data_IF_440324543184
#
_entry.id   IF_440324543184
#
_cell.length_a   1.000
_cell.length_b   1.000
_cell.length_c   1.000
_cell.angle_alpha   90.00
_cell.angle_beta   90.00
_cell.angle_gamma   90.00
#
_symmetry.space_group_name_H-M   'P 1'
#
loop_
_entity.id
_entity.type
_entity.pdbx_description
1 polymer ?
#
# COMPACT_ATOMS: atom_id res chain seq x y z
N UNK A 1 17.55 -2.75 -11.25
CA UNK A 1 17.73 -2.30 -12.83
C UNK A 1 16.42 -1.69 -12.91
N UNK A 2 16.59 -0.76 -14.57
CA UNK A 2 15.76 -0.23 -14.54
C UNK A 2 14.64 -0.98 -15.25
N UNK A 3 13.31 -0.90 -15.32
CA UNK A 3 12.34 -1.35 -16.12
C UNK A 3 13.14 -2.06 -17.03
N UNK A 4 12.73 -3.28 -17.52
CA UNK A 4 13.60 -4.04 -18.46
C UNK A 4 13.38 -3.62 -20.25
N UNK A 5 11.94 -2.97 -20.26
CA UNK A 5 10.96 -2.48 -21.38
C UNK A 5 10.21 -1.75 -21.20
N UNK A 6 10.09 -0.49 -21.76
CA UNK A 6 8.87 0.61 -21.42
C UNK A 6 7.67 -0.46 -22.11
N UNK A 7 6.56 -0.31 -22.13
CA UNK A 7 5.46 -1.08 -21.93
C UNK A 7 5.07 -0.06 -23.56
N UNK A 8 3.64 -1.23 -24.06
CA UNK A 8 2.95 -0.55 -25.71
C UNK A 8 2.23 0.83 -25.24
N UNK A 9 2.19 1.71 -25.80
CA UNK A 9 1.16 3.03 -25.94
C UNK A 9 0.07 2.18 -25.78
N UNK A 10 -1.12 2.69 -25.57
CA UNK A 10 -2.37 2.19 -25.66
C UNK A 10 -3.38 3.14 -26.25
N UNK A 11 -4.49 3.36 -26.79
CA UNK A 11 -5.58 4.25 -27.23
C UNK A 11 -6.53 4.41 -26.18
N UNK A 12 -6.45 5.02 -25.67
CA UNK A 12 -7.89 5.54 -24.38
C UNK A 12 -9.25 6.77 -24.84
N UNK A 13 -10.24 5.02 -25.15
CA UNK A 13 -11.25 5.83 -25.48
C UNK A 13 -12.17 6.27 -24.42
N UNK A 14 -12.05 5.96 -22.96
CA UNK A 14 -12.39 6.11 -21.58
C UNK A 14 -11.80 5.83 -20.49
N UNK A 15 -12.75 6.24 -19.39
CA UNK A 15 -12.60 5.74 -18.08
C UNK A 15 -13.81 5.61 -17.08
N UNK A 16 -14.15 4.22 -16.51
CA UNK A 16 -15.31 3.86 -16.01
C UNK A 16 -14.69 3.79 -14.52
N UNK A 17 -14.99 4.76 -13.62
CA UNK A 17 -14.74 4.96 -12.32
C UNK A 17 -16.09 4.13 -11.74
N UNK A 18 -15.74 3.35 -10.16
CA UNK A 18 -17.03 3.21 -8.82
C UNK A 18 -16.31 3.39 -7.93
N UNK A 19 -17.09 3.63 -7.08
CA UNK A 19 -17.09 3.93 -5.28
C UNK A 19 -17.77 2.43 -5.46
N UNK A 20 -16.76 1.93 -4.31
CA UNK A 20 -16.92 0.70 -4.24
C UNK A 20 -17.28 0.85 -2.28
N UNK A 21 -18.34 -0.05 -1.59
CA UNK A 21 -17.95 -0.01 -0.10
C UNK A 21 -18.17 -1.79 0.10
N UNK A 22 -17.26 -2.04 0.38
CA UNK A 22 -16.96 -3.50 1.20
C UNK A 22 -16.47 -3.57 2.73
N UNK A 23 -18.22 -4.14 3.16
CA UNK A 23 -18.08 -4.45 4.72
C UNK A 23 -16.37 -5.47 4.74
N UNK A 24 -15.93 -4.99 5.88
CA UNK A 24 -14.83 -5.68 6.60
C UNK A 24 -15.18 -6.79 7.30
N UNK A 25 -14.87 -7.64 7.35
CA UNK A 25 -14.52 -9.01 8.59
C UNK A 25 -14.58 -8.57 9.52
N UNK A 26 -13.86 -7.64 10.45
CA UNK A 26 -13.75 -7.83 11.82
C UNK A 26 -13.29 -5.80 11.40
N UNK A 27 -13.62 -5.06 12.41
CA UNK A 27 -13.70 -3.47 12.50
C UNK A 27 -11.55 -3.78 12.60
N UNK A 28 -11.12 -2.45 11.74
CA UNK A 28 -9.81 -2.44 12.04
C UNK A 28 -9.56 -1.00 12.57
N UNK A 29 -8.80 -0.76 14.08
CA UNK A 29 -8.80 -0.10 14.58
C UNK A 29 -7.30 0.81 14.42
N UNK A 30 -6.95 2.52 14.17
CA UNK A 30 -5.82 2.76 14.25
C UNK A 30 -5.72 3.95 15.57
N UNK A 31 -4.58 4.57 15.17
CA UNK A 31 -4.71 5.74 16.10
C UNK A 31 -5.81 6.58 16.03
N UNK A 32 -6.25 6.77 14.86
CA UNK A 32 -7.24 8.08 14.14
C UNK A 32 -8.22 7.71 13.75
N UNK A 33 -8.54 6.25 13.71
CA UNK A 33 -9.94 6.00 13.89
C UNK A 33 -10.28 4.58 13.43
N UNK A 34 -11.42 3.81 13.15
CA UNK A 34 -12.04 2.67 13.02
C UNK A 34 -13.11 2.52 11.69
N UNK A 35 -12.23 1.72 10.94
CA UNK A 35 -12.79 1.32 9.72
C UNK A 35 -14.02 0.08 10.17
N UNK A 36 -15.17 -0.22 9.22
CA UNK A 36 -15.84 -1.05 9.02
C UNK A 36 -16.41 -1.43 8.12
N UNK A 37 -16.24 -0.41 7.20
CA UNK A 37 -16.77 -0.48 5.78
C UNK A 37 -15.46 -0.05 5.06
N UNK A 38 -14.92 -0.55 4.22
CA UNK A 38 -13.67 0.42 3.32
C UNK A 38 -14.58 0.63 2.21
N UNK A 39 -14.02 1.85 1.85
CA UNK A 39 -14.83 2.94 0.59
C UNK A 39 -12.89 2.93 0.15
N UNK A 40 -13.68 2.64 -1.71
CA UNK A 40 -12.58 2.52 -2.39
C UNK A 40 -13.54 2.66 -3.43
N UNK A 41 -12.14 3.24 -4.40
CA UNK A 41 -12.45 3.84 -6.30
C UNK A 41 -11.82 3.13 -6.76
N UNK A 42 -13.06 1.99 -7.41
CA UNK A 42 -12.04 1.05 -8.53
C UNK A 42 -11.99 1.80 -10.39
N UNK A 43 -10.92 2.03 -11.18
CA UNK A 43 -11.00 2.73 -12.20
C UNK A 43 -10.71 1.80 -13.47
N UNK A 44 -11.40 1.67 -14.37
CA UNK A 44 -11.55 0.88 -15.51
C UNK A 44 -11.14 2.18 -16.88
N UNK A 45 -9.56 1.16 -17.14
CA UNK A 45 -9.30 2.56 -18.38
C UNK A 45 -9.84 1.27 -19.66
N UNK A 46 -11.16 1.94 -20.64
CA UNK A 46 -11.36 1.67 -21.56
C UNK A 46 -10.20 2.35 -22.74
N UNK A 47 -9.95 1.05 -23.98
CA UNK A 47 -9.09 0.98 -24.80
C UNK A 47 -9.72 0.83 -25.86
N UNK A 48 -8.41 0.73 -27.32
CA UNK A 48 -9.25 0.46 -28.68
C UNK A 48 -8.38 -1.47 -28.09
N UNK A 49 -8.29 -1.57 -27.32
CA UNK A 49 -7.82 -3.66 -26.90
C UNK A 49 -8.12 -3.81 -25.89
N UNK A 50 -7.46 -4.96 -24.53
CA UNK A 50 -7.72 -4.91 -23.84
C UNK A 50 -7.98 -3.42 -23.16
N UNK A 51 -8.88 -4.03 -21.75
CA UNK A 51 -9.34 -2.78 -21.11
C UNK A 51 -8.22 -3.37 -19.53
N UNK A 52 -7.93 -2.18 -18.96
CA UNK A 52 -7.05 -2.55 -17.46
C UNK A 52 -7.64 -1.54 -16.45
N UNK A 53 -7.35 -2.18 -15.10
CA UNK A 53 -8.20 -2.61 -14.37
C UNK A 53 -6.99 -0.97 -13.27
N UNK A 54 -7.03 -0.62 -12.34
CA UNK A 54 -6.59 0.43 -10.89
C UNK A 54 -7.49 0.32 -9.94
N UNK A 55 -6.97 0.93 -8.92
CA UNK A 55 -7.44 1.20 -7.56
C UNK A 55 -7.30 1.96 -6.73
N UNK A 56 -8.12 3.56 -6.69
CA UNK A 56 -7.51 4.13 -5.60
C UNK A 56 -7.95 4.08 -4.23
N UNK A 57 -6.49 3.88 -3.55
CA UNK A 57 -6.91 3.39 -2.34
C UNK A 57 -6.98 3.92 -0.73
N UNK A 58 -8.37 5.66 -1.38
CA UNK A 58 -8.56 6.74 -0.62
C UNK A 58 -9.41 5.75 0.55
N UNK A 59 -9.96 6.39 1.74
CA UNK A 59 -10.39 5.94 2.46
C UNK A 59 -12.05 7.39 2.05
N UNK A 60 -13.19 6.72 3.21
CA UNK A 60 -14.44 7.82 3.45
C UNK A 60 -13.70 8.98 3.89
N UNK A 61 -12.65 8.99 5.00
CA UNK A 61 -11.88 10.43 5.36
C UNK A 61 -10.62 10.65 5.01
N UNK A 62 -10.48 11.88 4.96
CA UNK A 62 -9.16 12.27 5.29
C UNK A 62 -8.18 12.58 6.34
N UNK A 63 -8.21 10.74 6.69
CA UNK A 63 -7.35 10.86 8.37
C UNK A 63 -6.27 10.12 8.25
N UNK A 64 -6.33 9.65 7.26
CA UNK A 64 -4.99 8.45 6.37
C UNK A 64 -3.69 9.99 6.08
N UNK A 65 -3.87 10.44 4.85
CA UNK A 65 -4.10 11.34 4.06
C UNK A 65 -4.77 12.41 3.59
N UNK A 66 -4.25 13.66 3.34
CA UNK A 66 -5.10 14.75 2.74
C UNK A 66 -6.67 14.23 1.68
N UNK A 67 -6.26 13.24 1.00
CA UNK A 67 -6.91 12.50 0.63
C UNK A 67 -8.13 11.49 0.42
N UNK A 68 -9.46 11.92 -0.04
CA UNK A 68 -10.65 10.47 0.56
C UNK A 68 -11.82 10.60 -0.33
N UNK A 69 -12.59 9.81 -0.94
CA UNK A 69 -12.84 9.36 -1.84
C UNK A 69 -14.28 10.28 -2.69
N UNK A 70 -14.69 10.68 -1.79
CA UNK A 70 -15.15 12.10 -2.33
C UNK A 70 -14.43 13.31 -3.01
N UNK A 71 -13.25 13.59 -2.14
CA UNK A 71 -12.54 14.54 -3.20
C UNK A 71 -11.34 13.89 -4.56
N UNK A 72 -11.64 12.29 -4.25
CA UNK A 72 -10.28 11.64 -5.19
C UNK A 72 -11.64 11.85 -6.38
N UNK A 73 -13.14 11.73 -6.29
CA UNK A 73 -13.59 10.94 -7.15
C UNK A 73 -14.02 12.65 -7.97
N UNK A 74 -14.54 13.63 -7.28
CA UNK A 74 -14.32 15.10 -8.11
C UNK A 74 -13.01 15.31 -8.77
N UNK A 75 -12.10 14.78 -8.39
CA UNK A 75 -10.53 15.23 -9.34
C UNK A 75 -10.64 14.78 -10.45
N UNK A 76 -10.71 13.05 -9.92
CA UNK A 76 -10.45 11.92 -11.01
C UNK A 76 -11.24 12.67 -12.17
N UNK A 77 -12.68 12.63 -12.17
CA UNK A 77 -13.66 12.85 -13.00
C UNK A 77 -13.66 14.56 -13.97
N UNK A 78 -13.00 15.49 -13.01
CA UNK A 78 -12.48 16.69 -13.78
C UNK A 78 -11.49 17.29 -14.22
N UNK A 79 -10.33 16.31 -13.58
CA UNK A 79 -9.14 16.61 -13.83
C UNK A 79 -8.54 15.92 -14.65
N UNK A 80 -7.87 15.05 -14.01
CA UNK A 80 -7.00 13.89 -13.95
C UNK A 80 -7.31 12.54 -15.48
N UNK A 81 -8.29 12.49 -15.16
CA UNK A 81 -8.69 11.82 -16.16
C UNK A 81 -8.76 12.23 -17.55
N UNK A 82 -9.89 13.58 -17.70
CA UNK A 82 -9.61 14.23 -19.09
C UNK A 82 -8.57 14.30 -19.26
N UNK A 83 -7.49 14.71 -18.44
CA UNK A 83 -5.99 15.25 -19.12
C UNK A 83 -5.54 14.11 -19.69
N UNK A 84 -5.42 12.84 -19.75
CA UNK A 84 -5.22 11.68 -19.87
C UNK A 84 -5.91 11.81 -21.37
N UNK A 85 -7.06 11.21 -21.06
CA UNK A 85 -7.90 10.86 -22.52
C UNK A 85 -7.61 12.40 -23.68
N UNK A 86 -7.18 13.45 -22.88
CA UNK A 86 -6.74 14.47 -24.63
C UNK A 86 -5.67 14.17 -24.91
N UNK A 87 -4.65 13.14 -24.60
CA UNK A 87 -3.53 12.61 -25.31
C UNK A 87 -4.06 11.34 -26.11
N UNK A 88 -4.82 10.71 -26.36
CA UNK A 88 -5.61 9.99 -27.14
C UNK A 88 -4.59 8.72 -26.69
N UNK A 89 -3.93 8.52 -27.36
CA UNK A 89 -2.81 7.43 -27.57
C UNK A 89 -1.37 7.84 -26.23
N UNK A 90 -1.15 6.74 -25.32
CA UNK A 90 -0.38 6.94 -23.96
C UNK A 90 0.39 5.93 -23.62
N UNK A 91 2.07 5.81 -23.37
CA UNK A 91 1.81 4.68 -22.67
C UNK A 91 1.89 5.18 -21.05
N UNK A 92 2.27 3.77 -20.38
CA UNK A 92 2.17 4.32 -19.10
C UNK A 92 3.09 5.14 -18.12
N UNK A 93 4.38 4.95 -18.91
CA UNK A 93 5.37 5.24 -17.82
C UNK A 93 5.23 7.17 -18.47
N UNK A 94 4.43 7.74 -19.75
CA UNK A 94 3.73 9.06 -19.70
C UNK A 94 2.93 9.65 -18.47
N UNK A 95 2.25 8.79 -18.26
CA UNK A 95 0.91 9.05 -17.04
C UNK A 95 1.53 10.15 -15.88
N UNK A 96 2.66 9.86 -15.11
CA UNK A 96 3.14 10.46 -14.17
C UNK A 96 3.35 12.27 -14.91
N UNK A 97 3.90 12.55 -16.17
CA UNK A 97 4.43 13.46 -16.97
C UNK A 97 3.27 14.38 -17.16
N UNK A 98 1.96 13.73 -17.76
CA UNK A 98 1.00 14.10 -18.13
C UNK A 98 0.06 14.61 -16.48
N UNK A 99 0.27 14.24 -15.73
CA UNK A 99 -0.68 14.37 -14.53
C UNK A 99 0.50 15.20 -13.83
N UNK A 100 1.87 15.27 -14.26
CA UNK A 100 2.32 16.56 -12.93
C UNK A 100 1.74 17.74 -12.81
N UNK A 101 1.58 18.52 -13.75
CA UNK A 101 0.77 19.83 -13.14
C UNK A 101 -0.21 19.98 -12.27
N UNK A 102 -1.10 18.84 -11.86
CA UNK A 102 -1.89 18.95 -11.10
C UNK A 102 -0.96 18.38 -9.43
N UNK A 103 -1.18 19.40 -8.75
CA UNK A 103 -0.47 19.07 -7.55
C UNK A 103 -1.20 18.09 -6.58
N UNK A 104 -0.48 16.98 -5.75
CA UNK A 104 -1.07 16.31 -5.19
C UNK A 104 -1.52 15.30 -5.19
N UNK A 105 -3.14 14.58 -5.08
CA UNK A 105 -3.55 13.54 -5.85
C UNK A 105 -3.14 12.63 -6.37
N UNK A 106 -2.37 12.33 -4.92
CA UNK A 106 -1.45 10.77 -5.52
C UNK A 106 -1.65 9.14 -5.52
N UNK A 107 -3.06 9.35 -4.80
CA UNK A 107 -3.75 7.93 -4.97
C UNK A 107 -4.67 7.85 -6.25
N UNK A 108 -4.86 8.78 -6.54
CA UNK A 108 -5.96 9.28 -7.72
C UNK A 108 -4.44 8.78 -8.99
N UNK A 109 -3.86 9.49 -9.00
CA UNK A 109 -2.59 9.30 -9.88
C UNK A 109 -2.49 7.86 -9.85
N UNK A 110 -2.25 7.39 -8.91
CA UNK A 110 -1.50 5.76 -9.09
C UNK A 110 -3.02 4.60 -9.40
N UNK A 111 -3.90 5.51 -9.10
CA UNK A 111 -5.06 3.90 -9.58
C UNK A 111 -5.28 4.30 -11.28
N UNK A 112 -5.41 5.67 -11.81
CA UNK A 112 -5.41 5.61 -13.03
C UNK A 112 -4.09 5.15 -13.73
N UNK A 113 -2.91 5.51 -13.42
CA UNK A 113 -1.41 4.63 -13.85
C UNK A 113 -1.71 3.43 -13.64
N UNK A 114 -1.80 2.92 -12.69
CA UNK A 114 -2.39 1.34 -12.98
C UNK A 114 -3.42 0.97 -13.93
N UNK A 115 -4.64 1.61 -14.28
CA UNK A 115 -5.59 0.85 -14.83
C UNK A 115 -5.14 1.16 -16.89
N UNK A 116 -3.75 2.32 -16.81
CA UNK A 116 -3.26 2.14 -18.25
C UNK A 116 -2.05 1.33 -18.06
N UNK A 117 -1.49 0.94 -17.40
CA UNK A 117 -0.26 -0.03 -17.18
C UNK A 117 -1.08 -1.31 -17.34
N UNK A 118 -2.14 -1.73 -16.93
CA UNK A 118 -3.02 -3.57 -16.94
C UNK A 118 -2.88 -3.09 -18.45
N UNK A 119 -3.80 -2.01 -18.82
CA UNK A 119 -4.50 -2.48 -20.31
C UNK A 119 -3.19 -2.88 -20.72
N UNK A 120 -2.21 -1.73 -21.09
CA UNK A 120 -0.81 -1.75 -21.92
C UNK A 120 0.17 -3.58 -21.88
N UNK A 121 -0.14 -4.06 -20.50
CA UNK A 121 0.12 -5.06 -20.12
C UNK A 121 -0.21 -6.29 -20.50
N UNK A 122 -1.99 -6.51 -20.58
CA UNK A 122 -2.78 -7.52 -21.34
C UNK A 122 -3.06 -7.04 -22.98
N UNK A 123 -2.55 -5.57 -23.32
CA UNK A 123 -2.43 -6.24 -24.74
C UNK A 123 -0.84 -6.39 -25.43
N UNK A 124 0.20 -6.90 -24.69
CA UNK A 124 1.53 -7.50 -24.69
C UNK A 124 1.24 -8.53 -24.48
N UNK A 125 0.53 -9.38 -23.95
CA UNK A 125 0.84 -10.43 -22.94
C UNK A 125 1.64 -10.97 -21.97
N UNK A 126 2.03 -9.62 -21.03
CA UNK A 126 3.21 -9.37 -20.55
C UNK A 126 2.47 -9.13 -18.87
N UNK A 127 2.92 -10.07 -17.52
CA UNK A 127 2.67 -10.00 -16.57
C UNK A 127 3.24 -8.84 -16.01
N UNK A 128 2.41 -8.49 -14.60
CA UNK A 128 2.74 -7.29 -13.98
C UNK A 128 4.03 -7.00 -13.42
N UNK A 129 4.50 -8.44 -12.48
CA UNK A 129 5.57 -8.84 -11.90
C UNK A 129 6.93 -9.02 -12.91
N UNK A 130 6.79 -9.47 -14.17
CA UNK A 130 7.62 -9.59 -14.87
C UNK A 130 7.88 -8.16 -15.66
N UNK A 131 7.18 -7.30 -16.08
CA UNK A 131 7.32 -5.83 -16.02
C UNK A 131 7.98 -5.21 -15.54
N UNK A 132 7.99 -5.28 -13.76
CA UNK A 132 8.70 -4.66 -12.59
C UNK A 132 10.32 -5.47 -12.66
N UNK A 133 10.30 -6.46 -12.87
CA UNK A 133 11.71 -7.24 -12.99
C UNK A 133 11.53 -7.78 -11.67
N UNK A 134 10.60 -8.97 -11.36
CA UNK A 134 9.67 -9.66 -10.26
C UNK A 134 11.57 -11.04 -10.11
N UNK A 135 11.51 -10.89 -9.01
CA UNK A 135 12.43 -11.95 -8.98
C UNK A 135 11.70 -13.63 -7.71
N UNK A 136 10.78 -13.30 -7.52
CA UNK A 136 10.41 -13.74 -6.74
C UNK A 136 8.51 -14.60 -7.10
N UNK A 137 8.59 -15.59 -7.27
CA UNK A 137 7.05 -16.21 -7.59
C UNK A 137 5.73 -15.97 -6.27
N UNK A 138 6.53 -15.78 -5.02
CA UNK A 138 5.97 -15.71 -4.11
C UNK A 138 6.48 -14.46 -2.72
N UNK A 139 5.66 -14.07 -2.28
CA UNK A 139 6.36 -12.84 -1.07
C UNK A 139 5.60 -13.40 0.44
N UNK A 140 6.70 -12.97 1.46
CA UNK A 140 6.70 -13.40 2.58
C UNK A 140 5.59 -12.41 2.90
N UNK A 141 4.34 -12.62 3.99
CA UNK A 141 3.26 -11.75 4.17
C UNK A 141 3.37 -11.83 5.87
N UNK A 142 3.11 -10.96 6.24
CA UNK A 142 2.80 -9.86 7.58
C UNK A 142 1.47 -9.66 7.63
N UNK A 143 0.73 -9.13 8.67
CA UNK A 143 -0.40 -9.05 8.96
C UNK A 143 -0.36 -7.84 10.23
N UNK A 144 -0.99 -6.65 9.67
CA UNK A 144 -1.29 -5.67 10.66
C UNK A 144 -2.43 -6.03 11.78
N UNK A 145 -2.62 -6.11 12.76
CA UNK A 145 -3.18 -6.13 13.63
C UNK A 145 -3.76 -4.53 14.67
N UNK A 146 -5.01 -4.28 14.26
CA UNK A 146 -5.54 -2.89 14.72
C UNK A 146 -5.43 -3.00 16.45
N UNK A 147 -5.81 -1.88 16.84
CA UNK A 147 -5.87 -1.52 18.24
C UNK A 147 -6.89 -1.99 18.77
N UNK A 148 -6.68 -3.07 19.91
CA UNK A 148 -7.40 -4.27 20.70
C UNK A 148 -7.90 -3.49 21.77
N UNK A 149 -9.75 -3.84 22.22
CA UNK A 149 -9.86 -3.45 23.42
C UNK A 149 -8.55 -3.08 24.77
N UNK A 150 -7.79 -3.90 24.91
CA UNK A 150 -7.32 -4.53 25.91
C UNK A 150 -5.99 -5.68 25.61
N UNK A 151 -4.79 -5.32 26.38
CA UNK A 151 -3.62 -6.59 25.48
C UNK A 151 -4.19 -7.72 25.40
N UNK A 152 -5.06 -8.20 26.75
CA UNK A 152 -5.42 -10.02 26.59
C UNK A 152 -6.29 -9.93 24.85
N UNK A 153 -7.09 -9.11 24.61
CA UNK A 153 -7.56 -9.30 23.27
C UNK A 153 -6.40 -9.16 22.34
N UNK A 154 -5.58 -8.37 22.48
CA UNK A 154 -4.53 -8.35 21.41
C UNK A 154 -4.13 -9.47 21.30
N UNK A 155 -3.73 -9.87 22.38
CA UNK A 155 -2.55 -11.20 22.40
C UNK A 155 -3.50 -12.39 21.53
N UNK A 156 -5.23 -12.62 21.83
CA UNK A 156 -5.84 -13.89 21.13
C UNK A 156 -6.12 -12.90 19.71
N UNK A 157 -6.06 -12.46 19.08
CA UNK A 157 -6.04 -11.71 17.85
C UNK A 157 -4.50 -11.79 17.00
N UNK A 158 -3.22 -11.96 17.78
CA UNK A 158 -1.91 -12.37 17.94
C UNK A 158 -1.73 -13.50 16.94
N UNK A 159 -2.22 -14.31 18.22
CA UNK A 159 -2.37 -16.09 18.39
C UNK A 159 -2.81 -16.21 17.47
N UNK A 160 -3.92 -16.09 16.77
CA UNK A 160 -4.95 -16.00 15.68
C UNK A 160 -4.10 -16.12 14.23
N UNK A 161 -3.58 -15.12 13.98
CA UNK A 161 -2.76 -14.60 12.69
C UNK A 161 -1.45 -15.37 12.38
N UNK A 162 -1.12 -15.69 13.90
CA UNK A 162 0.57 -16.73 13.57
C UNK A 162 -0.41 -18.05 13.22
N UNK A 163 -1.96 -18.72 14.03
CA UNK A 163 -1.84 -19.88 13.61
C UNK A 163 -2.43 -20.44 12.34
N UNK A 164 -2.78 -18.70 11.81
CA UNK A 164 -3.30 -18.79 9.83
C UNK A 164 -1.82 -18.73 9.33
N UNK A 165 -0.46 -18.66 9.93
CA UNK A 165 0.64 -18.53 9.18
C UNK A 165 1.40 -17.44 8.57
N UNK A 166 0.75 -16.11 9.13
CA UNK A 166 1.53 -14.55 9.00
C UNK A 166 2.60 -14.92 9.70
N UNK A 167 4.00 -14.61 8.77
CA UNK A 167 5.49 -14.92 9.27
C UNK A 167 5.70 -13.63 9.62
N UNK A 168 5.22 -12.19 10.04
CA UNK A 168 5.49 -10.92 10.81
C UNK A 168 3.84 -10.81 11.19
N UNK A 169 4.43 -9.80 12.62
CA UNK A 169 2.96 -9.29 13.17
C UNK A 169 3.36 -7.88 13.12
N UNK A 170 2.66 -7.19 12.65
CA UNK A 170 2.40 -5.98 12.96
C UNK A 170 1.74 -4.85 14.36
N UNK A 171 1.75 -4.60 15.09
CA UNK A 171 0.87 -3.57 16.01
C UNK A 171 0.63 -2.28 16.04
N UNK A 172 -0.83 -2.40 16.24
CA UNK A 172 -0.73 -0.24 16.26
C UNK A 172 -0.38 -0.04 17.63
N UNK A 173 0.13 0.90 17.55
CA UNK A 173 0.27 1.94 18.81
C UNK A 173 -0.34 3.03 19.51
N UNK A 174 -0.42 3.46 20.37
CA UNK A 174 -0.68 4.77 20.49
C UNK A 174 -0.14 5.20 22.34
N UNK A 175 -0.15 6.51 22.37
CA UNK A 175 0.11 6.98 23.94
C UNK A 175 -0.62 6.69 24.66
N UNK A 176 -0.17 6.01 25.92
CA UNK A 176 -0.45 5.23 27.19
C UNK A 176 -0.93 3.62 27.10
N UNK A 177 0.00 3.48 25.30
CA UNK A 177 -0.59 1.60 26.21
C UNK A 177 0.39 1.46 24.93
N UNK A 178 1.42 2.04 24.52
CA UNK A 178 2.40 1.43 22.95
C UNK A 178 2.84 0.41 24.40
N UNK A 179 3.77 0.28 25.20
CA UNK A 179 4.83 0.06 26.32
C UNK A 179 3.81 -1.83 26.66
N UNK A 180 3.03 -1.15 27.11
CA UNK A 180 1.82 -2.34 27.53
C UNK A 180 1.83 -3.53 26.59
N UNK A 181 0.90 -3.07 25.78
CA UNK A 181 0.54 -3.62 24.42
C UNK A 181 1.82 -4.58 23.57
N UNK A 182 2.81 -3.96 23.79
CA UNK A 182 4.18 -4.26 22.99
C UNK A 182 4.78 -5.79 24.21
N UNK A 183 4.64 -5.04 25.19
CA UNK A 183 4.95 -6.41 26.38
C UNK A 183 4.10 -7.33 26.35
N UNK A 184 2.73 -7.31 26.13
CA UNK A 184 1.91 -8.74 26.33
C UNK A 184 2.09 -9.82 25.01
N UNK A 185 2.39 -9.06 23.75
CA UNK A 185 2.57 -10.04 22.66
C UNK A 185 3.61 -10.36 22.70
N UNK A 186 4.63 -10.09 23.24
CA UNK A 186 6.36 -9.82 23.29
C UNK A 186 6.36 -11.16 24.35
N UNK A 187 5.48 -10.74 25.79
CA UNK A 187 5.99 -12.04 26.48
C UNK A 187 4.82 -13.05 26.30
N UNK A 188 3.49 -13.20 25.65
CA UNK A 188 3.13 -14.20 24.83
C UNK A 188 3.19 -15.16 23.96
N UNK A 189 4.45 -14.38 23.13
CA UNK A 189 4.64 -15.39 22.03
C UNK A 189 6.63 -15.22 21.86
N UNK A 190 7.01 -14.59 22.31
CA UNK A 190 8.82 -14.60 22.46
C UNK A 190 9.20 -13.83 21.72
N UNK A 191 10.19 -14.91 20.66
CA UNK A 191 11.12 -14.07 19.52
C UNK A 191 10.16 -14.36 18.38
N UNK A 192 9.20 -13.90 18.02
CA UNK A 192 8.51 -13.83 16.89
C UNK A 192 8.96 -12.10 16.13
N UNK A 193 8.66 -12.61 14.69
CA UNK A 193 9.15 -10.81 13.71
C UNK A 193 8.25 -10.49 13.98
N UNK A 194 8.17 -9.31 14.93
CA UNK A 194 7.02 -8.20 15.56
C UNK A 194 7.52 -7.21 15.34
N UNK A 195 6.79 -5.67 15.01
CA UNK A 195 7.26 -4.53 14.83
C UNK A 195 5.72 -3.93 15.38
N UNK A 196 5.93 -2.30 15.31
CA UNK A 196 4.82 -1.48 16.28
C UNK A 196 4.55 -0.11 14.95
N UNK A 197 4.01 -0.12 15.15
CA UNK A 197 3.35 1.11 13.76
C UNK A 197 2.16 2.58 14.50
N UNK A 198 2.68 3.46 14.58
CA UNK A 198 2.09 4.75 15.38
C UNK A 198 1.53 4.99 14.92
N UNK A 199 1.44 5.35 13.43
CA UNK A 199 0.49 6.50 12.59
C UNK A 199 0.78 7.73 13.05
N UNK A 200 1.53 8.17 13.26
CA UNK A 200 1.81 10.07 13.66
C UNK A 200 1.47 10.01 14.55
N UNK A 201 1.24 9.09 15.67
CA UNK A 201 0.55 9.47 17.02
C UNK A 201 1.48 10.38 18.00
N UNK A 202 3.21 10.44 18.24
CA UNK A 202 3.48 10.93 18.84
C UNK A 202 4.61 12.23 18.53
N UNK A 203 4.97 12.88 19.78
CA UNK A 203 6.26 13.79 19.04
C UNK A 203 7.45 13.85 19.71
N UNK A 204 8.56 14.68 19.30
CA UNK A 204 9.82 14.10 19.29
C UNK A 204 9.38 14.27 21.75
N UNK A 205 8.78 14.73 21.73
CA UNK A 205 9.20 14.98 23.89
C UNK A 205 8.53 13.41 24.18
N UNK A 206 8.23 12.45 23.05
CA UNK A 206 7.64 11.54 23.56
C UNK A 206 9.21 10.53 23.83
N UNK A 207 10.01 10.67 22.77
CA UNK A 207 11.29 9.63 22.73
C UNK A 207 11.66 9.32 24.17
N UNK A 208 11.28 9.16 25.08
CA UNK A 208 11.90 8.72 26.10
C UNK A 208 10.72 7.43 26.37
N UNK A 209 9.71 7.70 26.20
CA UNK A 209 8.98 6.97 26.13
C UNK A 209 8.81 5.55 24.88
N UNK A 210 9.40 5.83 23.62
CA UNK A 210 9.77 5.16 22.59
C UNK A 210 10.73 4.58 22.70
N UNK A 211 11.77 5.07 23.42
CA UNK A 211 13.19 4.66 23.52
C UNK A 211 12.77 3.26 24.55
N UNK A 212 11.91 3.02 25.42
CA UNK A 212 10.97 1.79 26.39
C UNK A 212 11.53 0.65 25.45
N UNK A 213 10.15 0.75 24.09
CA UNK A 213 10.28 -0.38 23.18
C UNK A 213 11.66 -0.78 22.42
N UNK A 214 12.65 -0.34 22.80
CA UNK A 214 14.00 -0.59 22.33
C UNK A 214 14.19 -2.07 23.07
N UNK A 215 14.07 -2.53 24.32
CA UNK A 215 13.47 -3.56 25.52
C UNK A 215 13.39 -4.93 24.90
N UNK A 216 12.22 -4.75 23.62
CA UNK A 216 11.24 -5.70 23.26
C UNK A 216 11.85 -6.16 22.01
N UNK A 217 13.10 -5.85 20.84
CA UNK A 217 13.67 -6.46 19.97
C UNK A 217 12.80 -6.26 18.50
N UNK A 218 12.40 -5.18 18.89
CA UNK A 218 11.52 -4.58 17.31
C UNK A 218 12.46 -5.10 16.11
N UNK A 219 11.83 -5.46 15.20
CA UNK A 219 12.18 -5.15 13.50
C UNK A 219 12.63 -3.59 13.50
N UNK A 220 11.14 -2.98 14.05
CA UNK A 220 10.97 -1.23 12.86
C UNK A 220 10.28 -0.82 14.60
N UNK A 221 10.39 0.57 14.65
CA UNK A 221 9.18 1.50 14.45
C UNK A 221 8.64 2.44 13.31
N UNK A 222 7.06 1.85 13.13
CA UNK A 222 7.21 2.78 11.59
C UNK A 222 6.29 3.85 12.21
N UNK A 223 6.56 5.52 11.34
CA UNK A 223 6.35 6.10 11.33
C UNK A 223 5.54 6.68 12.97
N UNK A 224 6.75 7.52 13.30
CA UNK A 224 6.41 7.65 15.44
C UNK A 224 5.74 8.76 15.20
N UNK A 225 6.75 10.18 14.44
CA UNK A 225 6.49 10.67 14.71
C UNK A 225 5.46 11.76 13.03
N UNK A 226 5.03 13.29 12.85
CA UNK A 226 4.26 13.79 11.96
C UNK A 226 5.08 13.40 10.67
N UNK A 227 3.81 13.32 9.59
CA UNK A 227 4.30 13.27 8.26
C UNK A 227 5.22 13.83 7.55
N UNK A 228 5.09 14.93 8.01
CA UNK A 228 6.06 16.12 7.21
C UNK A 228 7.29 16.32 8.08
N UNK A 229 7.53 15.90 9.33
CA UNK A 229 8.61 16.05 10.16
C UNK A 229 9.82 15.37 10.03
N UNK A 230 10.53 14.99 8.74
CA UNK A 230 12.05 14.45 9.08
C UNK A 230 13.00 15.10 9.47
N UNK A 231 13.14 15.85 10.17
CA UNK A 231 13.95 16.65 11.35
C UNK A 231 14.25 15.95 12.60
N UNK A 232 13.34 16.16 12.62
CA UNK A 232 12.77 15.51 14.65
C UNK A 232 12.63 13.85 14.05
N UNK A 233 12.28 13.36 13.16
CA UNK A 233 12.70 11.72 13.24
C UNK A 233 13.89 11.20 12.61
N UNK A 234 14.82 12.44 12.23
CA UNK A 234 16.01 12.06 12.36
C UNK A 234 17.06 12.30 13.55
N UNK A 235 15.97 13.28 14.22
CA UNK A 235 16.72 13.07 15.56
C UNK A 235 16.80 12.33 17.02
N UNK A 236 15.18 11.95 16.59
CA UNK A 236 14.37 10.11 17.10
C UNK A 236 15.28 9.20 16.62
N UNK A 237 15.55 8.79 15.74
CA UNK A 237 16.41 8.25 15.13
C UNK A 237 18.02 7.62 15.29
N UNK A 238 18.28 8.73 15.90
CA UNK A 238 19.87 8.58 17.32
C UNK A 238 19.36 8.47 18.09
N UNK A 239 18.06 8.36 18.67
CA UNK A 239 17.95 8.33 20.16
C UNK A 239 17.65 6.60 20.42
N UNK A 240 16.90 6.01 19.55
CA UNK A 240 16.24 4.97 19.09
C UNK A 240 17.72 3.63 18.38
N UNK A 241 17.55 2.58 19.52
CA UNK A 241 18.53 1.32 18.95
C UNK A 241 17.22 0.30 17.68
N UNK A 242 16.07 0.63 18.13
CA UNK A 242 14.91 0.44 17.00
C UNK A 242 15.00 1.00 15.89
N UNK A 243 15.51 0.28 14.78
CA UNK A 243 15.48 0.80 13.37
C UNK A 243 13.78 1.99 13.04
N UNK A 244 14.43 2.86 12.57
CA UNK A 244 12.66 3.66 12.17
C UNK A 244 12.50 3.44 11.05
N UNK A 245 11.42 3.25 10.90
CA UNK A 245 10.79 3.33 9.39
C UNK A 245 9.54 4.15 9.13
N UNK A 246 9.89 4.68 7.69
CA UNK A 246 8.71 5.97 7.34
C UNK A 246 8.00 5.49 6.59
N UNK A 247 6.57 5.72 6.64
CA UNK A 247 5.01 5.41 5.62
C UNK A 247 4.89 6.47 5.26
N UNK A 248 4.52 7.44 6.10
CA UNK A 248 3.53 8.68 5.99
C UNK A 248 3.94 9.89 5.37
N UNK A 249 5.22 10.16 5.73
CA UNK A 249 6.20 10.74 5.02
C UNK A 249 6.55 10.62 3.76
N UNK A 250 6.95 9.46 3.60
CA UNK A 250 7.44 8.89 2.04
C UNK A 250 6.18 8.88 0.62
N UNK A 251 6.82 10.15 0.24
CA UNK A 251 5.30 10.81 -0.39
C UNK A 251 5.90 10.43 -2.01
N UNK A 252 7.39 10.47 -2.13
CA UNK A 252 8.13 10.76 -3.51
C UNK A 252 9.44 10.01 -3.49
N UNK A 253 9.89 10.03 -4.79
CA UNK A 253 11.27 9.24 -4.67
C UNK A 253 11.99 10.80 -3.71
N UNK A 254 12.17 11.52 -4.49
CA UNK A 254 12.51 12.70 -3.28
C UNK A 254 12.83 12.36 -1.94
N UNK A 255 11.75 12.79 -1.68
CA UNK A 255 10.87 12.21 0.02
C UNK A 255 11.85 11.18 0.79
N UNK A 256 11.97 9.99 -0.44
CA UNK A 256 12.95 9.21 0.01
C UNK A 256 14.11 9.44 0.38
N UNK A 257 14.65 10.30 -0.32
CA UNK A 257 15.86 10.64 -0.54
C UNK A 257 16.68 11.47 0.43
N UNK A 258 15.36 12.47 0.99
CA UNK A 258 15.89 13.37 1.79
C UNK A 258 15.71 12.70 3.10
N UNK A 259 14.98 12.04 3.15
CA UNK A 259 15.02 11.22 4.77
C UNK A 259 15.76 10.58 5.01
N UNK A 260 16.63 9.66 3.77
CA UNK A 260 17.76 9.11 4.22
C UNK A 260 19.08 10.08 4.11
N UNK A 261 19.29 11.31 3.14
CA UNK A 261 20.24 12.21 3.57
C UNK A 261 20.20 12.88 4.95
N UNK A 262 19.09 12.71 5.59
CA UNK A 262 18.50 13.57 6.80
C UNK A 262 19.01 12.40 7.88
N UNK A 263 19.19 11.22 7.68
CA UNK A 263 19.13 9.78 8.73
C UNK A 263 17.95 9.68 9.85
N UNK A 264 16.54 10.04 8.69
CA UNK A 264 15.27 10.38 9.32
C UNK A 264 14.87 8.75 9.75
N UNK A 265 15.39 7.75 8.35
CA UNK A 265 14.91 6.12 8.48
C UNK A 265 16.55 5.36 8.20
N UNK A 266 16.14 4.08 8.85
CA UNK A 266 16.81 2.93 7.76
C UNK A 266 15.94 2.35 7.32
N UNK A 267 14.70 2.25 7.18
CA UNK A 267 13.61 1.60 6.35
C UNK A 267 13.03 2.25 6.25
N UNK A 268 12.20 1.74 4.71
CA UNK A 268 11.36 2.62 4.08
C UNK A 268 10.08 1.09 3.82
N UNK A 269 8.85 2.34 4.14
CA UNK A 269 7.83 1.32 3.33
C UNK A 269 7.18 2.16 2.72
N UNK A 270 7.14 1.15 1.25
CA UNK A 270 6.51 1.71 0.22
C UNK A 270 4.98 1.44 0.02
N UNK A 271 4.18 2.37 -0.63
CA UNK A 271 2.74 2.33 -1.13
C UNK A 271 2.50 2.89 -2.32
N UNK A 272 2.49 1.97 -2.93
CA UNK A 272 2.38 2.64 -4.36
C UNK A 272 1.70 3.71 -4.27
N UNK A 273 0.02 3.91 -3.91
CA UNK A 273 -0.80 4.45 -3.86
C UNK A 273 -0.64 5.89 -3.18
N UNK A 274 0.06 5.83 -2.02
CA UNK A 274 0.89 7.22 -1.52
C UNK A 274 1.64 7.83 -1.79
N UNK A 275 2.69 7.27 -2.80
CA UNK A 275 3.50 7.37 -3.82
C UNK A 275 3.26 8.56 -4.97
N UNK A 276 2.14 8.02 -5.16
CA UNK A 276 1.52 8.49 -6.77
C UNK A 276 1.32 7.78 -7.58
N UNK A 277 2.10 6.22 -7.63
CA UNK A 277 2.06 5.19 -8.69
C UNK A 277 2.79 3.97 -8.75
N UNK A 278 2.82 2.65 -9.46
CA UNK A 278 3.86 1.82 -9.00
C UNK A 278 5.26 2.01 -9.75
N UNK A 279 5.35 3.17 -10.71
CA UNK A 279 6.44 3.28 -11.40
C UNK A 279 7.56 4.22 -10.56
N UNK A 280 6.68 5.28 -9.60
CA UNK A 280 7.44 5.91 -8.45
C UNK A 280 7.95 5.14 -7.64
N UNK A 281 6.98 3.94 -7.09
CA UNK A 281 7.54 2.90 -6.10
C UNK A 281 8.32 2.10 -6.21
N UNK A 282 8.45 1.71 -7.49
CA UNK A 282 9.78 1.15 -8.49
C UNK A 282 11.27 1.80 -8.30
N UNK A 283 10.76 3.31 -8.54
CA UNK A 283 12.14 4.10 -8.42
C UNK A 283 12.60 4.47 -7.04
N UNK A 284 11.35 4.60 -6.29
CA UNK A 284 11.95 4.45 -4.63
C UNK A 284 12.22 3.25 -4.00
N UNK A 285 12.06 2.37 -4.47
CA UNK A 285 12.77 0.88 -4.40
C UNK A 285 13.89 0.55 -4.95
N UNK A 286 14.65 1.04 -5.78
CA UNK A 286 15.24 1.39 -6.75
C UNK A 286 16.89 2.35 -6.28
N UNK A 287 16.20 3.61 -5.87
CA UNK A 287 16.81 4.17 -4.67
C UNK A 287 17.30 3.66 -3.52
N UNK A 288 16.51 3.05 -2.91
CA UNK A 288 16.39 2.41 -1.39
C UNK A 288 17.75 1.06 -1.86
N UNK A 289 17.58 0.17 -2.35
CA UNK A 289 18.37 -1.13 -3.05
C UNK A 289 19.61 -0.59 -2.88
N UNK A 290 19.63 0.69 -3.56
CA UNK A 290 21.21 1.22 -4.53
C UNK A 290 22.10 1.68 -3.39
N UNK A 291 21.39 1.97 -2.40
CA UNK A 291 21.60 2.63 -0.83
C UNK A 291 21.88 1.42 0.14
N UNK A 292 21.41 0.39 -0.22
CA UNK A 292 21.36 -0.63 0.85
C UNK A 292 20.38 -0.99 2.27
N UNK A 293 19.51 -0.11 1.72
CA UNK A 293 18.38 0.37 2.90
C UNK A 293 17.37 -0.78 2.39
N UNK A 294 16.87 -1.44 3.38
CA UNK A 294 15.33 -2.14 3.60
C UNK A 294 14.29 -2.01 3.34
N UNK A 295 13.56 -2.36 2.49
CA UNK A 295 12.10 -1.70 2.31
C UNK A 295 11.02 -3.29 2.75
N UNK A 296 9.95 -2.45 2.42
CA UNK A 296 8.68 -3.97 2.51
C UNK A 296 7.42 -3.05 1.95
N UNK A 297 6.29 -3.75 1.34
CA UNK A 297 5.29 -3.29 0.35
C UNK A 297 4.49 -3.20 1.90
N UNK A 298 4.15 -1.88 2.27
CA UNK A 298 2.62 -1.25 2.74
C UNK A 298 1.39 -2.01 1.78
N UNK A 299 0.76 -1.95 2.87
CA UNK A 299 -0.83 -2.13 2.82
C UNK A 299 -2.17 -1.02 2.76
N UNK A 300 -3.23 -0.81 2.31
CA UNK A 300 -3.89 0.18 2.57
C UNK A 300 -5.92 -0.76 1.91
N UNK A 301 -5.45 -1.77 2.85
CA UNK A 301 -7.09 -2.56 2.32
C UNK A 301 -7.38 -2.59 1.18
N UNK A 302 -6.41 -2.98 0.19
CA UNK A 302 -6.86 -3.17 -1.18
C UNK A 302 -7.89 -4.22 -1.66
N UNK A 303 -8.53 -4.28 -2.32
CA UNK A 303 -9.04 -4.85 -3.29
C UNK A 303 -7.93 -6.40 -3.76
N UNK A 304 -8.55 -7.69 -4.64
CA UNK A 304 -7.81 -8.29 -5.45
C UNK A 304 -6.96 -7.73 -6.13
N UNK A 305 -6.99 -6.11 -6.85
CA UNK A 305 -6.50 -5.38 -7.90
C UNK A 305 -5.00 -4.99 -7.17
N UNK A 306 -5.81 -3.63 -6.36
CA UNK A 306 -4.21 -3.44 -5.57
C UNK A 306 -3.35 -4.37 -4.92
N UNK A 307 -4.24 -5.53 -4.59
CA UNK A 307 -3.46 -6.67 -3.76
C UNK A 307 -2.02 -7.52 -4.63
N UNK A 308 -2.82 -7.46 -6.00
CA UNK A 308 -2.19 -8.34 -6.81
C UNK A 308 -0.84 -7.44 -7.35
N UNK A 309 -0.93 -6.02 -7.27
CA UNK A 309 -0.63 -4.91 -7.85
C UNK A 309 0.85 -5.21 -6.96
N UNK A 310 0.45 -5.18 -5.92
CA UNK A 310 1.14 -4.95 -4.71
C UNK A 310 2.19 -6.30 -4.65
N UNK A 311 1.50 -7.79 -4.79
CA UNK A 311 2.30 -8.96 -4.58
C UNK A 311 3.41 -8.49 -5.99
N UNK A 312 2.92 -8.11 -7.03
CA UNK A 312 4.07 -7.99 -7.80
C UNK A 312 5.11 -7.22 -7.86
N UNK A 313 4.86 -5.93 -7.40
CA UNK A 313 5.88 -4.68 -6.40
C UNK A 313 6.38 -5.96 -5.23
N UNK A 314 5.91 -6.22 -4.72
CA UNK A 314 6.83 -6.79 -2.94
C UNK A 314 7.69 -8.09 -3.54
N UNK A 315 7.52 -8.33 -5.07
CA UNK A 315 8.61 -9.44 -5.41
C UNK A 315 9.91 -8.88 -6.44
N UNK A 316 10.14 -7.48 -6.46
CA UNK A 316 11.51 -7.25 -6.70
C UNK A 316 12.44 -7.70 -5.41
N UNK A 317 13.34 -7.31 -6.10
CA UNK A 317 14.69 -7.65 -4.88
C UNK A 317 15.42 -6.98 -3.66
N UNK A 318 14.62 -5.70 -4.06
CA UNK A 318 14.76 -4.67 -2.45
C UNK A 318 13.91 -4.89 -1.66
N UNK A 319 13.28 -5.75 -1.60
CA UNK A 319 12.05 -6.19 -0.77
C UNK A 319 12.29 -7.33 0.23
N UNK A 320 13.06 -6.49 0.87
CA UNK A 320 13.68 -7.83 1.94
C UNK A 320 13.07 -8.30 3.05
N UNK A 321 11.87 -7.25 3.27
CA UNK A 321 10.95 -7.69 4.79
C UNK A 321 9.66 -7.69 4.04
N UNK A 322 9.07 -9.27 5.11
CA UNK A 322 7.75 -9.22 5.13
C UNK A 322 6.52 -8.03 5.37
N UNK A 323 6.23 -7.96 3.84
CA UNK A 323 5.09 -7.15 3.57
C UNK A 323 3.61 -6.76 4.20
N UNK A 324 2.84 -6.06 3.63
CA UNK A 324 1.36 -6.25 4.33
C UNK A 324 0.25 -6.32 3.11
N UNK A 325 0.88 -7.61 2.45
CA UNK A 325 0.37 -8.13 1.15
C UNK A 325 -0.07 -9.45 1.14
N UNK A 326 -1.31 -9.43 1.98
CA UNK A 326 -1.89 -10.19 3.18
C UNK A 326 -2.77 -10.84 2.36
N UNK A 327 -3.55 -12.27 2.18
CA UNK A 327 -4.89 -13.52 2.05
C UNK A 327 -6.20 -11.76 1.74
N UNK A 328 -6.88 -12.16 0.87
CA UNK A 328 -8.17 -10.95 0.84
C UNK A 328 -9.18 -11.52 1.75
N UNK A 329 -9.16 -12.49 2.27
CA UNK A 329 -9.76 -13.12 3.56
C UNK A 329 -9.65 -12.52 4.92
N UNK A 330 -8.22 -11.64 4.80
CA UNK A 330 -7.81 -10.49 6.02
C UNK A 330 -9.10 -9.62 6.34
N UNK A 331 -9.47 -9.59 5.16
CA UNK A 331 -10.66 -8.33 5.35
C UNK A 331 -11.53 -8.33 4.80
N UNK A 332 -12.09 -9.28 3.55
CA UNK A 332 -13.01 -9.50 2.60
C UNK A 332 -13.90 -10.91 2.49
N UNK A 333 -15.35 -11.02 3.00
CA UNK A 333 -15.79 -12.20 3.26
C UNK A 333 -15.76 -12.59 1.40
N UNK A 334 -15.93 -11.92 0.64
CA UNK A 334 -16.03 -11.90 -0.79
C UNK A 334 -15.19 -10.78 -1.43
N UNK A 335 -13.99 -11.02 -2.25
CA UNK A 335 -13.35 -10.29 -3.14
C UNK A 335 -14.05 -9.73 -4.76
N UNK A 336 -13.75 -8.49 -5.16
CA UNK A 336 -14.40 -8.32 -6.16
C UNK A 336 -13.38 -9.20 -7.44
N UNK A 337 -12.58 -10.16 -7.49
CA UNK A 337 -11.64 -10.67 -8.24
C UNK A 337 -11.86 -12.22 -8.06
N UNK A 338 -12.06 -12.96 -9.57
CA UNK A 338 -12.29 -14.34 -9.74
C UNK A 338 -11.46 -15.44 -8.88
N UNK A 339 -10.10 -14.87 -8.66
CA UNK A 339 -9.14 -15.42 -8.07
C UNK A 339 -8.65 -14.66 -7.18
N UNK A 340 -8.81 -14.48 -5.78
CA UNK A 340 -8.74 -13.72 -4.22
C UNK A 340 -7.25 -13.93 -3.79
N UNK A 341 -6.22 -12.90 -3.90
CA UNK A 341 -5.42 -13.51 -3.13
C UNK A 341 -5.19 -14.61 -1.63
N UNK A 342 -4.47 -15.61 -1.79
CA UNK A 342 -4.56 -16.96 -0.32
C UNK A 342 -3.29 -16.76 0.03
N UNK A 343 -3.40 -16.87 1.58
CA UNK A 343 -2.19 -17.07 2.28
C UNK A 343 -1.95 -19.03 2.38
N UNK A 344 -0.44 -19.05 1.86
CA UNK A 344 0.29 -20.43 1.67
C UNK A 344 1.41 -20.65 2.21
N UNK A 345 1.52 -21.15 3.11
CA UNK A 345 2.88 -21.61 4.25
C UNK A 345 3.31 -19.88 4.16
N UNK A 346 2.64 -19.33 4.78
CA UNK A 346 3.17 -17.32 5.07
C UNK A 346 3.32 -16.86 4.09
N UNK A 347 2.78 -17.43 3.28
CA UNK A 347 3.43 -16.65 1.93
C UNK A 347 2.01 -15.85 0.46
N UNK A 348 2.16 -15.07 -0.02
CA UNK A 348 1.42 -15.20 -1.11
C UNK A 348 1.85 -15.08 -2.27
N UNK A 349 1.46 -15.37 -3.15
CA UNK A 349 1.66 -15.48 -4.84
C UNK A 349 1.43 -14.54 -5.35
N UNK A 350 2.63 -14.18 -6.57
CA UNK A 350 2.33 -13.35 -7.54
C UNK A 350 1.97 -13.93 -8.44
N UNK A 351 0.91 -12.81 -9.33
CA UNK A 351 0.21 -13.55 -10.18
C UNK A 351 1.25 -13.27 -11.13
N UNK A 352 0.56 -14.38 -12.22
CA UNK A 352 1.31 -14.46 -13.66
C UNK A 352 0.93 -14.52 -15.04
N UNK A 353 -0.76 -13.80 -14.76
CA UNK A 353 -1.37 -14.13 -15.87
C UNK A 353 -1.24 -12.07 -16.58
N UNK A 354 -1.55 -12.10 -17.58
CA UNK A 354 -1.11 -10.68 -18.44
C UNK A 354 -1.56 -9.61 -17.52
N UNK A 355 -0.97 -8.70 -17.51
CA UNK A 355 -1.66 -7.47 -16.52
C UNK A 355 -1.28 -7.61 -15.21
N UNK A 356 -2.53 -7.31 -14.23
CA UNK A 356 -2.79 -7.46 -12.98
C UNK A 356 -2.96 -9.38 -12.72
N UNK A 357 -3.04 -10.07 -13.62
CA UNK A 357 -2.66 -11.00 -13.33
C UNK A 357 -3.73 -11.93 -12.55
N UNK A 358 -4.70 -11.13 -12.28
CA UNK A 358 -6.66 -10.92 -12.16
C UNK A 358 -7.61 -11.09 -12.64
N UNK A 359 -8.46 -11.42 -13.24
CA UNK A 359 -9.86 -11.07 -13.99
C UNK A 359 -11.18 -10.49 -12.30
N UNK A 360 -11.88 -9.70 -13.03
CA UNK A 360 -12.75 -9.04 -12.04
C UNK A 360 -14.03 -9.80 -12.86
N UNK A 361 -14.53 -10.19 -10.95
CA UNK A 361 -15.42 -11.40 -10.48
C UNK A 361 -16.81 -9.93 -11.11
N UNK A 362 -17.50 -9.93 -11.85
CA UNK A 362 -18.73 -8.51 -12.44
C UNK A 362 -19.64 -8.86 -11.01
N UNK A 363 -20.12 -9.83 -10.78
CA UNK A 363 -21.40 -10.09 -9.90
C UNK A 363 -20.59 -9.30 -8.66
N UNK A 364 -19.42 -9.70 -7.92
CA UNK A 364 -18.49 -9.29 -7.10
C UNK A 364 -18.73 -7.69 -7.16
N UNK A 365 -18.29 -7.13 -8.04
CA UNK A 365 -17.88 -6.19 -8.11
C UNK A 365 -19.41 -4.80 -8.45
N UNK A 366 -20.59 -5.26 -9.12
CA UNK A 366 -21.76 -4.66 -8.95
C UNK A 366 -22.18 -4.86 -7.92
N UNK A 367 -22.33 -5.67 -7.26
CA UNK A 367 -23.15 -6.29 -5.56
C UNK A 367 -22.59 -5.18 -4.67
N UNK A 368 -20.82 -4.82 -4.74
CA UNK A 368 -20.76 -3.54 -3.58
C UNK A 368 -20.70 -2.46 -4.11
N UNK A 369 -20.21 -1.82 -5.37
CA UNK A 369 -20.38 -0.49 -6.51
C UNK A 369 -21.67 0.39 -5.71
N UNK A 370 -21.62 1.58 -5.41
CA UNK A 370 -22.53 2.84 -4.44
C UNK A 370 -22.69 3.30 -5.77
N UNK A 371 -21.82 3.79 -6.44
CA UNK A 371 -21.78 4.85 -7.77
C UNK A 371 -20.88 4.66 -8.92
N UNK A 372 -21.32 4.81 -9.74
CA UNK A 372 -20.57 4.27 -10.97
C UNK A 372 -20.75 5.52 -11.96
N UNK A 373 -19.56 6.02 -12.63
CA UNK A 373 -19.87 7.08 -13.93
C UNK A 373 -18.80 6.86 -15.00
N UNK A 374 -19.08 6.76 -16.32
CA UNK A 374 -18.32 6.81 -17.58
C UNK A 374 -17.59 7.96 -17.87
N UNK A 375 -16.25 8.42 -18.47
CA UNK A 375 -16.40 9.54 -19.20
C UNK A 375 -15.53 9.10 -20.38
N UNK A 376 -16.16 9.87 -21.59
CA UNK A 376 -15.22 9.21 -22.75
C UNK A 376 -14.50 10.64 -23.36
N UNK A 377 -13.46 10.13 -24.42
CA UNK A 377 -13.03 11.28 -25.42
C UNK A 377 -14.16 12.16 -26.21
#
# INVERSE_FOLDING_TARGET
>A
MPIASPAASVALEGFELRVLHLPLVSPFTTSFGTETVREVIVVRALTDGPDGWGEIVTGAAPLYSSEYTQGAWDVALRFLAPALLDRGRLAPEEVADVLRPFVGHRMVKAGLELAVLDAALRAEGRALGEYFGAVHDRVPSGVSVGIQRDPAALVDAVGGYLDEGYVRIKIKIKPGRDVADTAAVRDAFGAIPLQVDANSAYTLADADTLAELDRFDLLLIEQPLQEDDLVDHATLARRLRTPVCLDESIVSVKAAADALALGSASIINIKAGRVGGYLEAVAIHDLCRDAGIPVWCGGMLETGIGRAANAALAALPGFTLPGDVSASSRFYTRDIVTEPAVLEDGHVRVPTGHGLGVDIDPIALDDVTVVRETITR
#
